data_IF_983271603759
#
_entry.id   IF_983271603759
#
_cell.length_a   1.000
_cell.length_b   1.000
_cell.length_c   1.000
_cell.angle_alpha   90.00
_cell.angle_beta   90.00
_cell.angle_gamma   90.00
#
_symmetry.space_group_name_H-M   'P 1'
#
loop_
_entity.id
_entity.type
_entity.pdbx_description
1 polymer ?
#
# COMPACT_ATOMS: atom_id res chain seq x y z
N UNK A 1 -4.84 14.46 6.85
CA UNK A 1 -5.67 13.58 6.36
C UNK A 1 -6.30 13.64 5.00
N UNK A 2 -6.52 12.64 4.05
CA UNK A 2 -6.89 13.12 2.61
C UNK A 2 -7.99 12.83 2.45
N UNK A 3 -9.10 13.63 2.56
CA UNK A 3 -10.16 13.33 2.74
C UNK A 3 -11.13 13.28 1.47
N UNK A 4 -10.15 13.80 0.25
CA UNK A 4 -10.88 13.48 -1.06
C UNK A 4 -10.10 12.69 -1.77
N UNK A 5 -9.26 11.38 -1.13
CA UNK A 5 -8.90 10.52 -1.76
C UNK A 5 -9.79 9.43 -2.08
N UNK A 6 -9.71 8.13 -2.79
CA UNK A 6 -10.43 7.09 -2.74
C UNK A 6 -10.52 6.41 -1.40
N UNK A 7 -11.72 5.92 -0.81
CA UNK A 7 -11.91 5.81 0.38
C UNK A 7 -10.87 4.08 0.88
N UNK A 8 -10.09 4.36 1.87
CA UNK A 8 -9.13 3.09 2.14
C UNK A 8 -9.48 3.07 3.65
N UNK A 9 -9.99 1.56 4.43
CA UNK A 9 -9.92 0.87 5.62
C UNK A 9 -9.26 -0.08 6.07
N UNK A 10 -8.50 -0.17 6.81
CA UNK A 10 -7.73 -1.46 7.24
C UNK A 10 -8.85 -2.36 8.29
N UNK A 11 -8.86 -3.23 8.22
CA UNK A 11 -9.60 -4.33 8.84
C UNK A 11 -8.88 -4.36 10.15
N UNK A 12 -8.89 -4.16 11.18
CA UNK A 12 -8.02 -4.81 12.30
C UNK A 12 -8.86 -5.67 13.38
N UNK A 13 -10.44 -5.89 12.77
CA UNK A 13 -11.12 -7.08 14.07
C UNK A 13 -12.09 -7.35 12.94
N UNK A 14 -12.91 -8.91 13.10
CA UNK A 14 -13.92 -9.21 12.38
C UNK A 14 -15.09 -10.12 13.27
N UNK A 15 -16.24 -9.60 13.24
CA UNK A 15 -17.39 -10.49 14.24
C UNK A 15 -18.27 -10.71 13.15
N UNK A 16 -18.98 -11.77 13.91
CA UNK A 16 -20.19 -11.90 13.48
C UNK A 16 -21.52 -11.81 14.33
N UNK A 17 -22.34 -11.13 13.83
CA UNK A 17 -23.67 -10.65 14.26
C UNK A 17 -24.94 -11.48 14.22
N UNK A 18 -25.28 -12.25 15.18
CA UNK A 18 -26.02 -13.25 14.85
C UNK A 18 -27.39 -12.25 13.92
N UNK A 19 -28.04 -12.78 12.82
CA UNK A 19 -28.74 -11.60 12.36
C UNK A 19 -28.02 -10.85 11.34
N UNK A 20 -27.18 -10.23 11.42
CA UNK A 20 -26.77 -9.36 11.09
C UNK A 20 -25.45 -9.25 9.60
N UNK A 21 -25.16 -10.82 9.86
CA UNK A 21 -23.70 -11.06 8.96
C UNK A 21 -22.68 -10.50 9.19
N UNK A 22 -21.37 -10.22 8.86
CA UNK A 22 -19.85 -9.77 8.87
C UNK A 22 -20.30 -9.12 9.45
N UNK A 23 -19.67 -8.37 10.41
CA UNK A 23 -19.00 -6.65 10.98
C UNK A 23 -17.65 -6.98 10.79
N UNK A 24 -16.66 -6.08 10.46
CA UNK A 24 -15.83 -5.34 10.34
C UNK A 24 -15.45 -4.23 11.17
N UNK A 25 -14.25 -4.30 11.95
CA UNK A 25 -13.94 -2.66 12.54
C UNK A 25 -12.49 -2.25 11.99
N UNK A 26 -12.42 -1.06 11.79
CA UNK A 26 -10.58 -0.44 11.36
C UNK A 26 -10.93 1.13 11.43
N UNK A 27 -9.76 1.65 10.81
CA UNK A 27 -9.42 2.74 10.70
C UNK A 27 -9.83 3.12 9.53
N UNK A 28 -10.18 4.30 9.08
CA UNK A 28 -10.80 4.65 8.14
C UNK A 28 -9.53 5.64 7.90
N UNK A 29 -8.34 5.52 6.67
CA UNK A 29 -7.02 6.02 6.76
C UNK A 29 -7.22 7.19 5.66
N UNK A 30 -7.72 6.50 4.50
CA UNK A 30 -8.27 7.92 3.58
C UNK A 30 -9.52 8.03 2.99
N UNK A 31 -9.84 8.87 2.41
CA UNK A 31 -11.48 9.74 2.23
C UNK A 31 -12.19 9.58 2.87
N UNK A 32 -13.44 9.73 2.15
CA UNK A 32 -14.80 9.74 3.08
C UNK A 32 -15.81 8.88 2.76
N UNK A 33 -16.24 7.81 3.26
CA UNK A 33 -17.13 6.47 3.08
C UNK A 33 -18.23 7.51 3.18
N UNK A 34 -19.06 7.59 2.38
CA UNK A 34 -20.65 8.16 1.88
C UNK A 34 -21.85 7.03 1.71
N UNK A 35 -22.82 6.80 2.29
CA UNK A 35 -24.12 6.31 1.66
C UNK A 35 -23.83 5.40 0.03
N UNK A 36 -24.19 4.34 -0.13
CA UNK A 36 -24.13 3.93 -1.43
C UNK A 36 -22.73 3.85 -2.31
N UNK A 37 -21.97 3.71 -1.99
CA UNK A 37 -20.52 3.81 -1.80
C UNK A 37 -19.84 2.29 -2.22
N UNK A 38 -19.72 1.99 -3.34
CA UNK A 38 -19.38 0.50 -3.46
C UNK A 38 -18.02 0.14 -3.11
N UNK A 39 -17.80 -1.07 -2.18
CA UNK A 39 -16.41 -1.11 -1.50
C UNK A 39 -15.51 -2.39 -2.77
N UNK A 40 -14.70 -2.62 -2.21
CA UNK A 40 -14.11 -3.92 -3.00
C UNK A 40 -13.14 -4.21 -1.64
N UNK A 41 -13.26 -5.73 -1.10
CA UNK A 41 -12.47 -6.60 -0.08
C UNK A 41 -10.91 -6.69 -0.58
N UNK A 42 -9.75 -5.88 -0.47
CA UNK A 42 -8.69 -6.67 -1.27
C UNK A 42 -8.07 -7.71 0.32
N UNK A 43 -6.76 -8.11 0.12
CA UNK A 43 -6.57 -8.47 -1.48
C UNK A 43 -7.18 -9.87 -2.54
N UNK A 44 -8.53 -9.97 -1.45
CA UNK A 44 -9.10 -10.87 -2.11
C UNK A 44 -10.08 -10.44 -3.42
N UNK A 45 -9.82 -9.41 -3.76
CA UNK A 45 -10.81 -8.35 -4.74
C UNK A 45 -12.70 -8.69 -4.87
N UNK A 46 -12.93 -9.18 -3.65
CA UNK A 46 -14.26 -9.17 -3.62
C UNK A 46 -15.37 -8.20 -2.97
N UNK A 47 -16.12 -8.15 -3.97
CA UNK A 47 -17.30 -6.77 -3.62
C UNK A 47 -18.20 -6.83 -2.43
N UNK A 48 -17.93 -5.42 -1.71
CA UNK A 48 -18.60 -5.45 -0.42
C UNK A 48 -20.05 -4.71 -0.70
N UNK A 49 -20.69 -5.44 0.06
CA UNK A 49 -22.16 -4.40 0.24
C UNK A 49 -22.54 -4.00 1.15
N UNK A 50 -22.31 -2.91 2.05
CA UNK A 50 -22.70 -2.40 2.97
C UNK A 50 -23.88 -2.27 3.21
N UNK A 51 -24.19 -2.82 4.67
CA UNK A 51 -25.68 -2.89 5.67
C UNK A 51 -25.69 -1.50 5.90
N UNK A 52 -24.39 -1.72 6.90
CA UNK A 52 -24.42 -0.11 8.27
C UNK A 52 -23.19 0.25 8.02
N UNK A 53 -23.11 1.29 8.84
CA UNK A 53 -21.98 2.09 9.32
C UNK A 53 -22.03 2.45 10.91
N UNK A 54 -21.23 2.54 11.79
CA UNK A 54 -21.08 3.00 13.05
C UNK A 54 -19.34 4.12 13.10
N UNK A 55 -19.75 5.03 13.87
CA UNK A 55 -18.98 5.88 14.17
C UNK A 55 -19.15 5.99 15.69
N UNK A 56 -18.07 5.66 16.69
CA UNK A 56 -17.83 5.40 18.17
C UNK A 56 -19.61 5.12 18.51
N UNK A 57 -19.86 3.61 17.91
CA UNK A 57 -20.92 2.91 18.22
C UNK A 57 -22.44 3.79 18.08
N UNK A 58 -22.16 4.39 17.30
CA UNK A 58 -23.43 5.72 16.89
C UNK A 58 -23.63 5.05 15.18
N UNK A 59 -24.62 5.09 14.88
CA UNK A 59 -25.24 4.78 13.50
C UNK A 59 -24.50 5.95 12.71
N UNK A 60 -23.91 6.22 11.89
CA UNK A 60 -23.21 7.10 10.64
C UNK A 60 -23.62 7.16 9.41
N UNK A 61 -24.50 7.97 8.90
CA UNK A 61 -24.59 8.12 7.54
C UNK A 61 -23.33 8.28 6.41
N UNK A 62 -22.15 9.20 7.36
CA UNK A 62 -20.64 9.25 6.79
C UNK A 62 -19.77 8.51 7.90
N UNK A 63 -18.59 8.61 6.90
CA UNK A 63 -17.15 8.55 7.82
C UNK A 63 -16.02 8.76 7.11
N UNK A 64 -14.74 9.70 8.19
CA UNK A 64 -14.11 10.54 7.15
C UNK A 64 -12.92 9.89 7.76
N UNK A 65 -11.63 10.09 6.90
CA UNK A 65 -10.43 9.55 7.24
C UNK A 65 -9.74 9.77 8.70
N UNK A 66 -9.32 9.17 9.49
CA UNK A 66 -9.02 9.47 10.75
C UNK A 66 -9.56 8.83 11.64
N UNK A 67 -11.04 8.75 11.15
CA UNK A 67 -11.93 7.55 12.35
C UNK A 67 -12.06 6.14 12.31
N UNK A 68 -12.37 5.92 13.78
CA UNK A 68 -12.63 4.56 13.82
C UNK A 68 -13.78 4.22 13.70
N UNK A 69 -13.97 3.10 12.78
CA UNK A 69 -15.42 2.94 11.87
C UNK A 69 -15.46 1.09 11.94
N UNK A 70 -17.08 1.47 12.40
CA UNK A 70 -17.69 -0.43 12.12
C UNK A 70 -18.46 -0.56 11.01
N UNK A 71 -18.26 -1.66 9.79
CA UNK A 71 -18.73 -1.67 8.75
C UNK A 71 -19.55 -3.21 8.97
N UNK A 72 -21.08 -3.07 8.76
CA UNK A 72 -21.77 -4.22 8.44
C UNK A 72 -21.85 -4.41 7.10
N UNK A 73 -21.51 -5.99 6.83
CA UNK A 73 -21.79 -6.55 5.49
C UNK A 73 -22.75 -7.70 5.14
N UNK A 74 -23.29 -7.02 4.09
CA UNK A 74 -24.68 -7.91 3.53
C UNK A 74 -24.08 -9.34 2.85
N UNK A 75 -23.26 -9.07 2.19
CA UNK A 75 -23.12 -10.52 1.17
C UNK A 75 -21.76 -11.07 1.19
N UNK A 76 -20.44 -10.99 2.79
CA UNK A 76 -19.56 -11.34 2.80
C UNK A 76 -19.86 -12.54 4.30
N UNK A 77 -19.94 -13.79 3.67
CA UNK A 77 -19.69 -14.92 5.16
C UNK A 77 -18.65 -14.37 6.10
N UNK A 78 -18.02 -14.55 6.74
CA UNK A 78 -17.30 -14.22 7.88
C UNK A 78 -16.24 -14.89 7.77
N UNK A 79 -16.23 -16.12 7.64
CA UNK A 79 -14.93 -17.10 7.28
C UNK A 79 -14.32 -16.55 6.04
N UNK A 80 -14.44 -15.51 5.03
CA UNK A 80 -13.88 -14.66 4.09
C UNK A 80 -13.36 -13.59 4.05
N UNK A 81 -13.62 -13.13 5.71
CA UNK A 81 -13.14 -11.63 6.06
C UNK A 81 -11.90 -12.25 7.51
N UNK A 82 -10.97 -11.60 6.95
CA UNK A 82 -9.93 -11.52 8.00
C UNK A 82 -9.47 -10.35 8.73
N UNK A 83 -8.43 -10.37 9.72
CA UNK A 83 -7.74 -9.21 9.69
C UNK A 83 -6.99 -9.33 9.13
N UNK A 84 -6.55 -7.82 9.00
CA UNK A 84 -5.81 -7.20 7.93
C UNK A 84 -5.63 -7.14 6.42
N UNK A 85 -7.28 -7.69 5.96
CA UNK A 85 -7.77 -7.15 4.67
C UNK A 85 -8.01 -5.64 4.68
N UNK A 86 -8.53 -5.06 3.55
CA UNK A 86 -8.25 -3.50 3.35
C UNK A 86 -10.23 -3.67 2.57
N UNK A 87 -10.81 -2.58 3.13
CA UNK A 87 -12.06 -2.18 2.55
C UNK A 87 -11.51 -0.78 1.97
N UNK A 88 -11.53 -0.84 0.68
CA UNK A 88 -10.92 -0.02 -0.18
C UNK A 88 -12.02 0.28 -1.64
N UNK A 89 -11.92 1.48 -2.54
CA UNK A 89 -13.10 1.86 -3.53
C UNK A 89 -12.32 0.89 -4.64
N UNK A 90 -13.50 0.59 -5.46
CA UNK A 90 -13.32 -0.45 -6.41
C UNK A 90 -12.06 0.60 -7.61
N UNK A 91 -10.28 -0.40 -8.06
CA UNK A 91 -10.00 -0.46 -8.93
C UNK A 91 -8.80 0.59 -8.13
N UNK A 92 -9.37 0.67 -6.69
CA UNK A 92 -7.92 1.99 -6.24
C UNK A 92 -6.66 1.20 -5.87
N UNK A 93 -6.75 -0.59 -6.08
CA UNK A 93 -5.64 -1.04 -5.13
C UNK A 93 -4.93 -2.46 -6.03
N UNK A 94 -4.19 -2.48 -6.25
CA UNK A 94 -3.60 -4.10 -6.71
C UNK A 94 -3.32 -4.97 -6.18
N UNK A 95 -3.37 -6.26 -5.47
CA UNK A 95 -2.77 -7.40 -4.97
C UNK A 95 -1.35 -7.47 -5.50
N UNK A 96 -0.44 -7.34 -4.95
CA UNK A 96 0.79 -7.75 -5.33
C UNK A 96 1.72 -8.91 -4.48
N UNK A 97 2.51 -9.52 -5.09
CA UNK A 97 3.75 -10.53 -4.46
C UNK A 97 4.98 -9.68 -4.39
N UNK A 98 5.46 -8.87 -4.80
CA UNK A 98 6.36 -7.87 -4.37
C UNK A 98 6.07 -6.33 -3.61
N UNK A 99 7.09 -6.12 -3.89
CA UNK A 99 6.97 -4.39 -2.99
C UNK A 99 8.62 -3.97 -3.27
N UNK A 100 8.80 -3.17 -3.48
CA UNK A 100 10.24 -2.08 -3.46
C UNK A 100 9.91 -1.40 -2.02
N UNK A 101 10.56 -1.30 -1.45
CA UNK A 101 11.10 -0.42 0.29
C UNK A 101 12.12 0.44 -0.21
N UNK A 102 12.21 1.58 0.89
CA UNK A 102 12.83 2.14 2.06
C UNK A 102 12.99 1.33 2.93
N UNK A 103 13.96 0.93 3.61
CA UNK A 103 13.98 -0.17 5.37
C UNK A 103 15.52 1.14 5.95
N UNK A 104 14.74 1.32 6.84
CA UNK A 104 15.95 1.50 7.83
C UNK A 104 15.77 0.37 8.92
N UNK A 105 17.07 0.26 9.03
CA UNK A 105 17.49 -1.02 10.17
C UNK A 105 17.86 -0.02 11.59
N UNK A 106 17.07 -0.62 12.51
CA UNK A 106 17.35 -0.17 13.96
C UNK A 106 18.77 -0.26 14.31
N UNK A 107 19.37 0.28 15.18
CA UNK A 107 20.80 0.29 15.66
C UNK A 107 20.98 -1.12 16.41
N UNK A 108 19.85 -1.68 17.07
CA UNK A 108 20.07 -2.49 18.04
C UNK A 108 19.65 -3.66 17.57
N UNK A 109 19.17 -4.01 16.34
CA UNK A 109 18.97 -5.18 15.49
C UNK A 109 19.80 -6.20 15.96
N UNK A 110 19.96 -7.66 16.24
CA UNK A 110 20.23 -8.97 16.22
C UNK A 110 21.67 -8.92 15.17
N UNK A 111 21.10 -8.46 14.45
CA UNK A 111 21.91 -8.95 12.90
C UNK A 111 21.33 -8.00 12.12
N UNK A 112 22.56 -7.91 11.37
CA UNK A 112 22.11 -6.89 9.72
C UNK A 112 20.96 -7.66 8.35
N UNK A 113 20.32 -6.83 7.86
CA UNK A 113 19.71 -7.49 6.72
C UNK A 113 20.79 -8.04 6.09
N UNK A 114 20.45 -9.59 5.27
CA UNK A 114 21.57 -9.99 4.57
C UNK A 114 20.29 -10.52 3.02
N UNK A 115 20.91 -10.77 2.02
CA UNK A 115 20.30 -10.97 1.20
C UNK A 115 19.88 -12.44 1.28
N UNK A 116 18.17 -12.12 0.83
CA UNK A 116 17.45 -13.49 0.81
C UNK A 116 17.36 -13.97 2.48
N UNK A 117 16.98 -12.69 3.64
CA UNK A 117 16.35 -12.70 5.22
C UNK A 117 15.24 -13.29 5.15
N UNK A 118 14.68 -14.37 5.76
CA UNK A 118 12.99 -14.47 5.57
C UNK A 118 12.77 -13.78 6.83
N UNK A 119 11.60 -12.94 6.47
CA UNK A 119 11.14 -11.56 7.74
C UNK A 119 9.65 -11.48 7.43
N UNK A 120 8.85 -11.26 8.54
CA UNK A 120 7.59 -11.34 8.73
C UNK A 120 7.21 -9.54 8.67
N UNK A 121 6.31 -9.18 7.51
CA UNK A 121 6.60 -7.73 6.93
C UNK A 121 5.21 -7.52 7.92
N UNK A 122 4.65 -6.34 8.42
CA UNK A 122 3.19 -5.93 8.88
C UNK A 122 3.39 -4.68 8.30
N UNK A 123 2.16 -4.45 7.29
CA UNK A 123 0.94 -3.63 6.89
C UNK A 123 0.07 -3.22 7.47
N UNK A 124 -0.32 -2.28 7.35
CA UNK A 124 -1.69 -1.97 8.87
C UNK A 124 -1.96 -2.91 9.82
N UNK A 125 -3.06 -3.94 9.61
CA UNK A 125 -2.76 -4.81 10.35
C UNK A 125 -2.83 -6.15 9.85
N UNK A 126 -2.10 -6.41 8.84
CA UNK A 126 -1.55 -7.55 8.40
C UNK A 126 -0.56 -7.87 8.68
N UNK A 127 0.15 -9.05 9.18
CA UNK A 127 1.61 -9.58 9.43
C UNK A 127 1.47 -10.87 7.81
N UNK A 128 2.40 -10.81 7.06
CA UNK A 128 2.71 -11.17 5.94
C UNK A 128 4.21 -12.00 6.18
N UNK A 129 4.51 -13.36 5.67
CA UNK A 129 5.95 -13.46 5.43
C UNK A 129 6.67 -13.23 4.18
N UNK A 130 7.97 -13.20 4.30
CA UNK A 130 8.54 -12.91 2.38
C UNK A 130 9.78 -12.60 2.54
N UNK A 131 10.54 -12.79 1.79
CA UNK A 131 11.85 -12.76 1.29
C UNK A 131 12.57 -10.88 1.36
N UNK A 132 13.27 -10.75 1.80
CA UNK A 132 13.86 -9.35 1.22
C UNK A 132 15.13 -9.78 0.51
N UNK A 133 15.85 -8.69 -0.58
CA UNK A 133 16.61 -8.75 -1.27
C UNK A 133 16.94 -7.12 -1.32
N UNK A 134 17.94 -6.81 -0.82
CA UNK A 134 18.93 -5.79 -0.78
C UNK A 134 19.27 -5.27 -2.32
N UNK A 135 19.28 -4.20 -2.50
CA UNK A 135 19.43 -3.87 -4.11
C UNK A 135 20.57 -2.93 -4.34
N UNK A 136 21.14 -2.23 -3.59
CA UNK A 136 22.53 -1.65 -4.09
C UNK A 136 23.61 -2.53 -3.38
N UNK A 137 23.18 -3.38 -2.98
CA UNK A 137 24.34 -4.26 -1.89
C UNK A 137 23.40 -5.15 -1.44
N UNK A 138 24.52 -6.24 -0.95
CA UNK A 138 23.94 -7.66 -0.40
C UNK A 138 23.32 -7.22 1.06
N UNK A 139 23.41 -6.39 1.63
CA UNK A 139 23.24 -6.43 2.84
C UNK A 139 22.75 -4.90 3.50
N UNK A 140 22.05 -4.81 4.32
CA UNK A 140 21.68 -3.44 4.70
C UNK A 140 22.26 -3.46 6.39
N UNK A 141 23.17 -2.45 6.72
CA UNK A 141 23.75 -2.72 8.50
C UNK A 141 22.62 -2.00 9.25
N UNK A 142 23.03 -2.57 10.28
CA UNK A 142 22.18 -2.28 11.61
C UNK A 142 22.67 -0.25 11.81
N UNK A 143 21.44 0.59 11.92
CA UNK A 143 21.36 1.68 11.99
C UNK A 143 21.54 2.54 10.56
N UNK A 144 21.78 1.58 9.22
CA UNK A 144 21.55 2.52 8.25
C UNK A 144 20.01 1.98 7.65
N UNK A 145 20.00 3.15 6.51
CA UNK A 145 19.11 3.06 5.54
C UNK A 145 19.63 2.06 4.43
N UNK A 146 18.79 1.67 3.93
CA UNK A 146 18.92 0.91 2.41
C UNK A 146 17.53 0.82 1.70
N UNK A 147 18.01 0.46 -0.18
CA UNK A 147 16.67 -0.38 -0.91
C UNK A 147 16.45 -1.61 -0.78
N UNK A 148 15.49 -1.76 -0.86
CA UNK A 148 14.77 -3.35 -1.38
C UNK A 148 14.17 -3.78 -1.36
N UNK A 149 13.76 -4.95 -1.90
CA UNK A 149 12.57 -5.79 -2.81
C UNK A 149 12.03 -6.71 -1.58
N UNK A 150 10.64 -7.21 -1.76
CA UNK A 150 10.39 -7.24 -0.41
C UNK A 150 9.37 -8.85 -1.02
N UNK A 151 9.84 -9.42 -1.71
CA UNK A 151 9.53 -11.29 -2.63
C UNK A 151 8.25 -11.17 -1.16
N UNK A 152 7.23 -11.66 -1.55
CA UNK A 152 5.93 -12.01 -0.34
C UNK A 152 5.67 -13.54 -0.68
N UNK A 153 5.06 -14.06 0.32
CA UNK A 153 4.78 -15.69 0.01
C UNK A 153 3.03 -15.32 -0.05
N UNK A 154 2.61 -14.23 0.39
CA UNK A 154 0.80 -14.02 -0.49
C UNK A 154 0.94 -12.64 -0.73
N UNK A 155 -0.22 -12.71 -1.04
CA UNK A 155 -0.67 -11.47 -1.94
C UNK A 155 -1.13 -10.48 -0.86
N UNK A 156 -0.54 -9.13 -1.32
CA UNK A 156 -0.48 -7.98 -0.06
C UNK A 156 -1.46 -6.82 -1.39
N UNK A 157 -2.84 -5.93 -0.67
CA UNK A 157 -2.86 -5.16 -1.44
C UNK A 157 -2.09 -3.65 -0.53
N UNK A 158 -1.42 -3.07 -0.90
CA UNK A 158 -0.67 -1.80 -0.59
C UNK A 158 -0.65 -1.01 -1.54
N UNK A 159 -0.25 0.61 -0.85
CA UNK A 159 0.23 1.48 -2.16
C UNK A 159 1.76 2.45 -1.76
N UNK A 160 2.13 2.64 -2.43
CA UNK A 160 3.17 3.85 -2.42
C UNK A 160 2.93 4.69 -0.92
N UNK A 161 4.07 4.99 -0.41
CA UNK A 161 3.89 5.66 0.85
C UNK A 161 3.47 5.17 2.13
N UNK A 162 2.62 3.99 1.88
CA UNK A 162 2.42 3.25 3.09
C UNK A 162 4.00 2.60 3.69
N UNK A 163 3.56 2.84 4.94
CA UNK A 163 4.52 2.40 6.00
C UNK A 163 4.52 1.03 6.56
N UNK A 164 5.17 0.29 6.60
CA UNK A 164 5.51 -1.26 6.93
C UNK A 164 6.83 -1.08 7.88
N UNK A 165 6.43 -2.11 8.84
CA UNK A 165 7.37 -3.00 9.84
C UNK A 165 7.55 -3.93 9.41
N UNK A 166 9.20 -4.39 9.70
CA UNK A 166 9.67 -5.62 9.79
C UNK A 166 10.41 -6.37 10.81
N UNK A 167 10.26 -7.10 11.25
CA UNK A 167 10.81 -8.42 12.10
C UNK A 167 11.14 -9.64 11.23
N UNK A 168 12.34 -10.06 12.28
CA UNK A 168 12.68 -11.65 11.45
C UNK A 168 12.10 -12.34 12.13
N UNK A 169 12.01 -13.41 11.12
CA UNK A 169 11.55 -14.51 10.97
C UNK A 169 11.62 -15.26 12.47
N UNK A 170 12.96 -16.05 12.83
CA UNK A 170 13.19 -16.34 14.02
C UNK A 170 14.86 -15.92 14.26
N UNK A 171 14.70 -15.50 15.51
CA UNK A 171 14.37 -15.33 16.51
C UNK A 171 13.13 -14.28 16.29
N UNK A 172 12.14 -14.01 16.91
CA UNK A 172 10.67 -12.78 16.44
C UNK A 172 11.13 -11.74 16.96
N UNK A 173 12.37 -10.62 16.42
CA UNK A 173 12.10 -9.16 16.79
C UNK A 173 12.13 -8.28 15.79
N UNK A 174 11.79 -7.38 16.14
CA UNK A 174 11.94 -5.78 15.30
C UNK A 174 13.48 -4.96 14.47
N UNK A 175 13.66 -5.31 13.72
CA UNK A 175 14.64 -5.18 12.79
C UNK A 175 14.52 -3.84 12.40
N UNK A 176 13.33 -3.65 12.01
CA UNK A 176 13.35 -2.16 11.13
C UNK A 176 12.03 -1.81 11.14
N UNK A 177 12.04 -0.77 10.40
CA UNK A 177 10.15 -0.86 9.19
C UNK A 177 10.93 0.48 7.84
N UNK A 178 9.83 0.56 7.31
CA UNK A 178 10.36 1.51 6.32
C UNK A 178 8.99 1.79 5.38
N UNK A 179 9.14 2.32 3.92
CA UNK A 179 8.06 3.01 3.59
C UNK A 179 8.50 2.13 2.03
N UNK A 180 6.89 2.07 1.46
CA UNK A 180 6.92 1.28 -0.14
C UNK A 180 6.89 2.18 -0.72
N UNK A 181 7.76 1.99 -1.33
CA UNK A 181 7.89 3.23 -2.94
C UNK A 181 7.46 2.77 -3.91
N UNK A 182 7.10 1.50 -4.26
CA UNK A 182 6.27 0.87 -5.67
C UNK A 182 5.84 -0.29 -4.77
N UNK A 183 4.77 -0.54 -5.33
CA UNK A 183 3.64 -1.46 -4.75
C UNK A 183 3.62 -2.80 -5.91
N UNK A 184 3.74 -2.58 -6.92
CA UNK A 184 3.69 -3.57 -7.93
C UNK A 184 5.07 -3.25 -8.53
N UNK A 185 6.07 -3.56 -8.30
CA UNK A 185 7.37 -3.36 -9.00
C UNK A 185 7.63 -4.87 -10.00
N UNK A 186 8.62 -4.92 -10.97
CA UNK A 186 9.07 -5.85 -11.50
C UNK A 186 10.37 -6.10 -11.04
N UNK A 187 10.66 -7.33 -10.94
CA UNK A 187 11.74 -8.40 -10.72
C UNK A 187 12.94 -7.56 -10.89
N UNK A 188 13.90 -6.77 -9.98
CA UNK A 188 14.90 -6.42 -10.17
C UNK A 188 16.04 -7.32 -10.30
N UNK A 189 17.06 -7.29 -10.65
CA UNK A 189 18.26 -8.27 -10.89
C UNK A 189 19.04 -6.87 -10.20
N UNK A 190 20.41 -7.21 -9.65
CA UNK A 190 21.53 -7.02 -9.20
C UNK A 190 22.21 -6.09 -10.44
N UNK A 191 21.67 -6.02 -11.15
CA UNK A 191 22.68 -5.03 -12.55
C UNK A 191 21.87 -4.28 -12.93
N UNK A 192 20.93 -3.88 -12.23
CA UNK A 192 20.03 -2.98 -12.70
C UNK A 192 20.39 -1.35 -12.01
N UNK A 193 20.99 -0.92 -13.38
CA UNK A 193 21.66 0.33 -13.10
C UNK A 193 20.57 1.78 -13.16
N UNK A 194 20.31 2.56 -12.49
CA UNK A 194 19.66 3.86 -12.26
C UNK A 194 18.47 3.66 -11.69
N UNK A 195 18.42 2.33 -11.04
CA UNK A 195 17.39 1.88 -9.81
C UNK A 195 17.56 3.17 -8.81
N UNK A 196 18.69 3.43 -8.31
CA UNK A 196 18.44 3.92 -6.64
C UNK A 196 18.25 5.17 -7.35
N UNK A 197 18.53 6.23 -8.49
CA UNK A 197 18.38 7.18 -8.85
C UNK A 197 16.67 7.27 -9.29
N UNK A 198 16.13 6.55 -9.87
CA UNK A 198 14.66 6.51 -10.09
C UNK A 198 13.96 6.03 -8.48
N UNK A 199 14.63 5.44 -7.42
CA UNK A 199 13.73 5.31 -5.77
C UNK A 199 13.58 6.59 -5.46
N UNK A 200 15.08 7.67 -5.39
CA UNK A 200 15.37 8.88 -4.68
C UNK A 200 14.37 9.93 -5.34
N UNK A 201 13.96 9.66 -6.44
CA UNK A 201 13.04 11.07 -7.32
C UNK A 201 11.72 10.22 -6.59
N UNK A 202 11.57 9.28 -6.37
CA UNK A 202 9.91 8.43 -6.11
C UNK A 202 10.12 8.65 -4.61
N UNK A 203 10.79 9.22 -3.75
CA UNK A 203 11.16 9.20 -2.57
C UNK A 203 11.17 11.18 -1.99
N UNK A 204 11.85 11.49 -2.73
CA UNK A 204 11.91 13.39 -2.41
C UNK A 204 11.61 14.24 -4.12
N UNK A 205 11.34 13.45 -4.87
CA UNK A 205 10.76 14.21 -6.02
C UNK A 205 9.24 14.85 -5.88
N UNK A 206 9.11 15.52 -6.95
CA UNK A 206 8.19 16.87 -6.79
C UNK A 206 6.72 15.59 -7.37
N UNK A 207 5.72 15.60 -7.66
CA UNK A 207 4.74 14.80 -8.09
C UNK A 207 5.02 14.75 -9.91
N UNK A 208 5.75 16.14 -10.46
CA UNK A 208 6.25 16.14 -11.61
C UNK A 208 7.31 15.61 -12.08
N UNK A 209 7.95 15.45 -11.03
CA UNK A 209 9.74 14.58 -11.71
C UNK A 209 9.11 12.96 -11.47
N UNK A 210 8.09 12.59 -10.74
CA UNK A 210 7.79 11.35 -9.99
C UNK A 210 7.00 10.94 -11.50
N UNK A 211 6.11 11.60 -12.03
CA UNK A 211 5.46 11.45 -13.25
C UNK A 211 6.09 11.30 -14.26
N UNK A 212 7.31 11.99 -14.54
CA UNK A 212 8.19 12.85 -15.81
C UNK A 212 9.01 11.07 -15.86
N UNK A 213 9.87 10.36 -14.86
CA UNK A 213 10.53 9.32 -14.12
C UNK A 213 9.44 8.10 -15.08
N UNK A 214 7.93 8.33 -14.48
CA UNK A 214 7.71 6.84 -14.73
C UNK A 214 6.90 7.09 -16.24
N UNK A 215 6.92 7.93 -17.15
CA UNK A 215 6.54 7.93 -18.00
C UNK A 215 7.91 8.20 -18.63
N UNK A 216 8.98 8.34 -18.88
CA UNK A 216 10.40 8.61 -19.27
C UNK A 216 10.65 6.87 -19.28
N UNK A 217 10.19 6.01 -18.60
CA UNK A 217 10.73 4.43 -18.47
C UNK A 217 9.75 3.31 -18.95
N UNK A 218 8.27 4.13 -19.48
CA UNK A 218 6.98 3.18 -20.44
C UNK A 218 7.50 3.21 -21.56
N UNK A 219 7.78 1.88 -22.15
CA UNK A 219 7.94 1.45 -23.58
C UNK A 219 6.39 2.10 -24.82
N UNK A 220 5.65 2.38 -23.97
CA UNK A 220 4.42 2.73 -24.60
C UNK A 220 3.82 3.52 -24.16
N UNK A 221 2.58 3.97 -24.95
CA UNK A 221 1.56 5.13 -24.46
C UNK A 221 1.14 4.47 -23.10
N UNK A 222 0.54 5.88 -22.12
CA UNK A 222 0.47 5.29 -20.53
C UNK A 222 -0.88 5.88 -20.89
N UNK A 223 -2.07 5.68 -19.83
CA UNK A 223 -2.96 6.06 -19.55
C UNK A 223 -3.02 6.98 -18.79
N UNK A 224 -3.82 7.97 -18.27
CA UNK A 224 -3.76 8.58 -17.27
C UNK A 224 -4.72 7.70 -16.10
N UNK A 225 -5.59 6.87 -16.28
CA UNK A 225 -6.05 6.01 -15.42
C UNK A 225 -4.59 4.83 -14.50
N UNK A 226 -3.45 4.42 -15.81
CA UNK A 226 -2.16 3.53 -15.46
C UNK A 226 -1.90 4.58 -14.80
N UNK A 227 -1.51 5.57 -14.83
CA UNK A 227 -0.39 6.30 -14.38
C UNK A 227 -0.87 6.60 -12.80
N UNK A 228 -2.77 6.64 -12.48
CA UNK A 228 -3.02 7.01 -10.91
C UNK A 228 -2.85 5.79 -10.58
N UNK A 229 -3.09 4.59 -10.27
CA UNK A 229 -2.96 3.34 -10.13
C UNK A 229 -1.58 2.93 -9.91
N UNK A 230 -0.70 3.74 -10.49
CA UNK A 230 0.53 3.22 -10.61
C UNK A 230 1.56 4.39 -9.41
N UNK A 231 0.95 5.51 -9.43
CA UNK A 231 1.82 6.54 -8.45
C UNK A 231 0.53 7.08 -7.38
N UNK A 232 -0.80 6.61 -7.43
CA UNK A 232 -1.48 6.80 -6.18
C UNK A 232 -2.22 8.77 -6.23
N UNK A 233 -1.52 9.15 -7.28
CA UNK A 233 -1.73 11.03 -7.26
C UNK A 233 -3.30 10.44 -7.65
N UNK A 234 -4.11 11.87 -7.40
CA UNK A 234 -5.62 12.06 -7.80
C UNK A 234 -5.50 12.61 -9.42
N UNK A 235 -6.52 12.12 -10.18
CA UNK A 235 -6.21 12.13 -11.61
C UNK A 235 -6.10 13.39 -12.13
N UNK A 236 -6.81 14.34 -11.31
CA UNK A 236 -6.82 15.74 -11.54
C UNK A 236 -5.53 16.39 -11.51
N UNK A 237 -4.64 16.39 -10.50
CA UNK A 237 -3.36 16.45 -9.90
C UNK A 237 -2.33 15.84 -11.07
N UNK A 238 -2.96 14.30 -11.86
CA UNK A 238 -2.02 14.05 -12.82
C UNK A 238 -2.02 15.53 -14.08
N UNK A 239 -3.61 14.95 -14.67
CA UNK A 239 -3.80 15.91 -15.88
C UNK A 239 -3.02 17.12 -15.76
N UNK A 240 -2.82 17.87 -14.48
CA UNK A 240 -2.14 19.53 -14.35
C UNK A 240 -0.59 19.16 -14.22
N UNK A 241 -0.33 18.18 -14.05
CA UNK A 241 1.32 17.90 -14.22
C UNK A 241 1.76 17.44 -15.64
N UNK A 242 1.00 16.62 -16.07
CA UNK A 242 0.70 15.71 -17.69
C UNK A 242 1.03 17.13 -18.39
N UNK A 243 0.09 18.17 -18.42
CA UNK A 243 -0.20 18.77 -19.41
C UNK A 243 1.20 20.33 -19.22
N UNK A 244 1.87 20.29 -17.86
CA UNK A 244 2.86 21.28 -17.53
C UNK A 244 4.16 20.52 -18.44
N UNK A 245 4.67 18.96 -18.41
CA UNK A 245 5.19 18.16 -18.94
C UNK A 245 5.27 18.43 -20.57
N UNK A 246 3.92 18.42 -21.23
CA UNK A 246 4.02 18.92 -22.15
C UNK A 246 4.20 19.77 -22.83
N UNK A 247 4.30 21.04 -22.14
CA UNK A 247 4.79 22.28 -22.07
C UNK A 247 5.35 22.57 -22.50
N UNK A 248 6.40 21.85 -21.61
CA UNK A 248 7.80 21.95 -21.49
C UNK A 248 8.82 20.94 -22.59
N UNK A 249 7.52 19.78 -23.78
CA UNK A 249 8.24 19.35 -24.67
C UNK A 249 8.91 18.02 -24.10
N UNK A 250 8.86 17.77 -22.91
CA UNK A 250 9.06 16.24 -22.08
C UNK A 250 8.13 15.08 -22.42
N UNK A 251 6.66 15.28 -22.63
CA UNK A 251 6.17 14.40 -22.99
C UNK A 251 5.50 15.00 -24.22
N UNK A 252 4.72 13.67 -25.22
CA UNK A 252 3.38 14.09 -25.98
C UNK A 252 2.58 13.30 -25.67
#
# INVERSE_FOLDING_TARGET
>A
RNEDAPVRMYIDRVFSVEGFGGVVTGTLVEGTRKPDDELVMYPKEMKAEIRGVQVHSLPAKAAYAGQRVAINLSNVEKDKLERGDILAAPNSMSPTMMIDCKIKVIKDASKDIEHWDRVRLYHGAREILGRIVPLERSFIKRGEEGYAQIRLEEKLACKALDKIVIRMYSPMETIGGGVILDANPKKHSSADNGLVEAFQIKEEGSPKDVIENFLGSAKDFVSIPEINEKLTLSTDHIKEQVQELEKEGKVM
#
